data_IF_979116229428
#
_entry.id   IF_979116229428
#
_cell.length_a   1.000
_cell.length_b   1.000
_cell.length_c   1.000
_cell.angle_alpha   90.00
_cell.angle_beta   90.00
_cell.angle_gamma   90.00
#
_symmetry.space_group_name_H-M   'P 1'
#
loop_
_entity.id
_entity.type
_entity.pdbx_description
1 polymer ?
#
# COMPACT_ATOMS: atom_id res chain seq x y z
N UNK A 1 25.06 -2.43 13.42
CA UNK A 1 23.37 -3.14 13.31
C UNK A 1 22.98 -2.59 12.05
N UNK A 2 22.51 -3.22 11.29
CA UNK A 2 21.44 -2.86 10.22
C UNK A 2 20.01 -2.46 10.88
N UNK A 3 19.58 -1.41 10.75
CA UNK A 3 18.12 -0.87 11.10
C UNK A 3 17.07 -1.84 10.93
N UNK A 4 16.32 -2.24 12.20
CA UNK A 4 15.24 -2.70 12.46
C UNK A 4 14.13 -2.34 11.71
N UNK A 5 14.03 -1.09 11.54
CA UNK A 5 12.76 -0.17 10.84
C UNK A 5 12.14 -1.55 9.50
N UNK A 6 11.02 -1.45 9.59
CA UNK A 6 9.92 -1.87 8.57
C UNK A 6 9.97 -0.96 7.30
N UNK A 7 9.85 -2.02 6.10
CA UNK A 7 9.82 -0.53 4.32
C UNK A 7 8.34 -1.43 4.82
N UNK A 8 8.16 0.04 4.53
CA UNK A 8 6.64 0.09 3.85
C UNK A 8 5.85 0.65 2.50
N UNK A 9 5.20 0.14 1.60
CA UNK A 9 4.89 -0.01 0.73
C UNK A 9 3.55 0.87 0.68
N UNK A 10 3.65 2.02 -0.45
CA UNK A 10 2.36 2.76 -0.37
C UNK A 10 2.29 3.08 -1.60
N UNK A 11 0.84 3.00 -1.93
CA UNK A 11 0.33 3.46 -3.47
C UNK A 11 -1.20 3.44 -3.72
N UNK A 12 -1.44 3.54 -5.10
CA UNK A 12 -2.49 3.33 -5.27
C UNK A 12 -2.73 1.91 -5.29
N UNK A 13 -4.30 1.49 -5.36
CA UNK A 13 -4.82 0.26 -5.69
C UNK A 13 -4.15 -0.01 -7.47
N UNK A 14 -3.75 -1.32 -7.46
CA UNK A 14 -3.31 -1.26 -8.95
C UNK A 14 -1.97 -1.04 -8.90
N UNK A 15 -0.78 -0.43 -8.07
CA UNK A 15 0.07 -0.42 -8.15
C UNK A 15 1.22 -1.11 -7.87
N UNK A 16 1.17 -2.36 -7.75
CA UNK A 16 1.71 -3.38 -7.37
C UNK A 16 2.13 -4.00 -6.29
N UNK A 17 1.48 -3.25 -5.03
CA UNK A 17 2.21 -3.33 -3.84
C UNK A 17 2.53 -4.69 -3.24
N UNK A 18 1.62 -5.23 -3.71
CA UNK A 18 1.63 -6.79 -2.58
C UNK A 18 2.15 -7.91 -3.95
N UNK A 19 2.58 -7.61 -5.31
CA UNK A 19 3.25 -7.83 -5.27
C UNK A 19 5.07 -7.83 -5.38
N UNK A 20 5.16 -6.80 -5.16
CA UNK A 20 6.69 -6.16 -5.08
C UNK A 20 6.81 -6.01 -3.71
N UNK A 21 6.40 -5.67 -2.72
CA UNK A 21 6.25 -6.32 -1.00
C UNK A 21 6.48 -8.15 -0.95
N UNK A 22 5.89 -8.75 -1.32
CA UNK A 22 6.33 -10.58 -1.12
C UNK A 22 7.64 -10.33 -2.40
N UNK A 23 8.14 -10.10 -3.60
CA UNK A 23 9.13 -10.02 -3.65
C UNK A 23 10.72 -9.55 -2.86
N UNK A 24 10.45 -8.39 -2.10
CA UNK A 24 11.43 -7.91 -1.55
C UNK A 24 11.71 -8.94 -0.25
N UNK A 25 10.16 -8.85 -0.19
CA UNK A 25 10.48 -10.06 1.66
C UNK A 25 11.10 -11.49 1.52
N UNK A 26 11.20 -11.88 0.24
CA UNK A 26 11.86 -12.75 0.13
C UNK A 26 13.50 -12.36 -0.45
N UNK A 27 13.69 -11.78 -1.05
CA UNK A 27 15.15 -11.21 -0.98
C UNK A 27 15.71 -11.32 0.05
N UNK A 28 15.56 -10.15 0.84
CA UNK A 28 15.49 -10.04 2.35
C UNK A 28 15.47 -11.24 3.20
N UNK A 29 14.80 -11.69 3.01
CA UNK A 29 14.44 -13.23 3.97
C UNK A 29 13.74 -12.55 5.23
N UNK A 30 12.91 -11.75 5.01
CA UNK A 30 11.99 -11.21 6.30
C UNK A 30 10.21 -10.74 6.14
N UNK A 31 9.73 -11.06 6.97
CA UNK A 31 7.97 -11.06 7.06
C UNK A 31 7.68 -10.45 6.39
N UNK A 32 6.48 -10.66 5.44
CA UNK A 32 5.41 -9.91 4.42
C UNK A 32 4.34 -9.91 5.33
N UNK A 33 4.21 -8.48 5.17
CA UNK A 33 2.57 -8.08 5.83
C UNK A 33 1.79 -7.47 4.63
N UNK A 34 0.47 -8.18 4.30
CA UNK A 34 -0.32 -7.24 3.29
C UNK A 34 -1.29 -7.66 4.60
N UNK A 35 -1.40 -6.03 4.27
CA UNK A 35 -2.94 -5.18 5.38
C UNK A 35 -4.37 -5.73 4.77
N UNK A 36 -4.33 -5.70 3.56
CA UNK A 36 -5.49 -6.30 2.93
C UNK A 36 -5.89 -7.67 3.35
N UNK A 37 -4.93 -8.42 3.24
CA UNK A 37 -4.91 -9.61 3.85
C UNK A 37 -5.07 -10.35 5.37
N UNK A 38 -4.17 -8.95 5.53
CA UNK A 38 -4.89 -8.85 7.49
C UNK A 38 -6.14 -9.18 7.69
N UNK A 39 -7.20 -7.93 7.29
CA UNK A 39 -8.13 -7.52 7.35
C UNK A 39 -9.24 -8.23 7.18
N UNK A 40 -8.58 -8.85 5.49
CA UNK A 40 -10.04 -9.91 5.26
C UNK A 40 -9.81 -11.79 6.53
N UNK A 41 -8.47 -11.74 6.93
CA UNK A 41 -8.23 -12.97 7.79
C UNK A 41 -9.13 -12.41 9.38
N UNK A 42 -8.77 -11.21 10.12
CA UNK A 42 -8.99 -11.15 11.21
C UNK A 42 -10.57 -10.94 10.93
N UNK A 43 -11.42 -10.46 10.42
CA UNK A 43 -13.01 -10.34 9.97
C UNK A 43 -13.69 -11.44 9.17
N UNK A 44 -13.17 -12.37 9.01
CA UNK A 44 -13.51 -13.22 8.09
C UNK A 44 -14.36 -13.32 6.76
N UNK A 45 -13.66 -12.44 6.42
CA UNK A 45 -14.61 -11.40 5.41
C UNK A 45 -14.10 -10.95 4.30
N UNK A 46 -14.39 -10.71 2.61
CA UNK A 46 -13.55 -10.16 1.92
C UNK A 46 -13.76 -8.28 2.38
N UNK A 47 -13.30 -8.00 1.89
CA UNK A 47 -13.01 -6.31 2.05
C UNK A 47 -14.48 -5.64 1.62
N UNK A 48 -14.68 -6.30 0.29
CA UNK A 48 -15.88 -5.79 -0.74
C UNK A 48 -17.34 -6.09 0.49
N UNK A 49 -17.52 -7.23 0.88
CA UNK A 49 -18.80 -7.65 1.77
C UNK A 49 -18.00 -6.77 2.97
N UNK A 50 -16.92 -6.36 3.66
CA UNK A 50 -17.41 -5.31 4.55
C UNK A 50 -17.74 -3.87 4.28
N UNK A 51 -17.38 -3.57 3.03
CA UNK A 51 -17.63 -2.55 2.80
C UNK A 51 -19.27 -2.62 2.33
N UNK A 52 -20.23 -3.78 1.92
CA UNK A 52 -21.12 -3.75 1.78
C UNK A 52 -22.44 -3.83 3.21
N UNK A 53 -22.15 -4.68 4.07
CA UNK A 53 -22.51 -5.31 5.17
C UNK A 53 -22.36 -4.33 6.38
N UNK A 54 -21.48 -3.63 6.55
CA UNK A 54 -20.72 -3.04 7.78
C UNK A 54 -20.06 -1.37 7.12
N UNK A 55 -20.14 -0.98 6.27
CA UNK A 55 -20.21 0.54 5.61
C UNK A 55 -18.61 0.69 5.41
N UNK A 56 -18.21 2.03 4.84
CA UNK A 56 -16.38 2.29 4.92
C UNK A 56 -16.16 2.95 5.91
N UNK A 57 -17.04 3.65 7.25
CA UNK A 57 -16.56 3.80 8.50
C UNK A 57 -15.83 2.48 9.14
N UNK A 58 -16.61 1.54 9.46
CA UNK A 58 -16.30 0.26 10.25
C UNK A 58 -14.90 0.10 9.17
N UNK A 59 -14.61 -0.22 8.00
CA UNK A 59 -13.96 -0.58 7.09
C UNK A 59 -12.27 0.04 7.88
N UNK A 60 -12.68 1.55 7.79
CA UNK A 60 -11.65 2.83 8.36
C UNK A 60 -10.96 2.51 9.65
N UNK A 61 -12.01 2.40 10.56
CA UNK A 61 -11.74 2.35 11.90
C UNK A 61 -10.74 1.24 11.94
N UNK A 62 -11.58 -0.35 11.23
CA UNK A 62 -10.71 -1.46 11.64
C UNK A 62 -9.30 -1.92 10.50
N UNK A 63 -9.00 -1.16 9.36
CA UNK A 63 -8.01 -0.38 8.63
C UNK A 63 -7.30 -0.12 9.20
N UNK A 64 -7.64 1.09 10.44
CA UNK A 64 -6.33 1.78 10.97
C UNK A 64 -5.90 0.99 12.31
N UNK A 65 -7.22 0.09 13.09
CA UNK A 65 -6.34 -0.46 13.59
C UNK A 65 -5.38 -1.81 13.63
N UNK A 66 -5.76 -2.20 12.24
CA UNK A 66 -4.67 -3.37 12.22
C UNK A 66 -3.41 -2.66 11.58
N UNK A 67 -3.60 -1.87 11.00
CA UNK A 67 -2.36 -1.04 10.74
C UNK A 67 -1.70 -0.51 11.02
N UNK A 68 -2.15 -0.11 12.65
CA UNK A 68 -1.23 0.36 13.26
C UNK A 68 -0.61 -1.09 14.45
N UNK A 69 -1.90 -2.12 15.14
CA UNK A 69 -0.98 -3.09 14.83
C UNK A 69 0.36 -3.74 14.02
N UNK A 70 0.10 -3.90 12.84
CA UNK A 70 1.11 -3.96 12.26
C UNK A 70 1.81 -3.66 11.99
N UNK A 71 2.10 -2.22 12.00
CA UNK A 71 3.59 -1.52 12.30
C UNK A 71 4.43 -1.47 13.76
N UNK A 72 3.96 -2.38 14.27
CA UNK A 72 4.96 -2.48 15.86
C UNK A 72 5.18 -3.77 15.35
N UNK A 73 5.22 -4.22 14.04
CA UNK A 73 6.37 -5.71 14.00
C UNK A 73 7.65 -4.82 13.54
N UNK A 74 8.80 -5.27 13.56
CA UNK A 74 10.27 -5.23 13.56
C UNK A 74 10.92 -5.96 12.16
N UNK A 75 11.17 -5.47 11.43
CA UNK A 75 12.20 -5.91 10.26
C UNK A 75 11.05 -6.25 9.38
N UNK A 76 9.89 -5.91 8.60
CA UNK A 76 9.09 -6.69 8.15
C UNK A 76 8.78 -6.06 6.61
N UNK A 77 8.38 -6.58 5.81
CA UNK A 77 7.60 -5.61 4.49
C UNK A 77 6.36 -5.34 4.86
N UNK A 78 5.45 -4.23 4.64
CA UNK A 78 4.50 -4.28 4.73
C UNK A 78 3.59 -3.46 3.94
N UNK A 79 2.50 -4.21 3.05
CA UNK A 79 2.12 -3.39 1.91
C UNK A 79 0.76 -2.61 2.97
N UNK A 80 0.27 -1.49 2.51
CA UNK A 80 -0.91 -0.78 3.12
C UNK A 80 -1.93 -1.14 1.88
N UNK A 81 -2.75 -0.94 2.49
CA UNK A 81 -4.29 -0.54 1.87
C UNK A 81 -4.04 1.02 1.03
N UNK A 82 -4.87 1.08 -0.74
CA UNK A 82 -4.67 1.88 -0.51
C UNK A 82 -5.04 3.40 -0.21
N UNK A 83 -6.04 3.52 0.42
CA UNK A 83 -6.44 4.29 1.69
C UNK A 83 -5.87 4.35 2.85
N UNK A 84 -4.79 3.78 3.12
CA UNK A 84 -4.43 3.25 4.83
C UNK A 84 -3.67 4.85 4.92
N UNK A 85 -2.51 5.17 4.34
CA UNK A 85 -1.50 6.25 4.11
C UNK A 85 -2.49 7.94 4.46
N UNK A 86 -3.32 7.70 3.72
CA UNK A 86 -4.44 8.89 3.60
C UNK A 86 -4.77 9.30 5.17
N UNK A 87 -5.15 8.52 6.03
CA UNK A 87 -5.16 8.25 7.85
C UNK A 87 -4.08 8.76 8.28
N UNK A 88 -4.52 9.98 8.89
CA UNK A 88 -3.57 10.49 9.27
C UNK A 88 -2.72 9.89 10.66
N UNK A 89 -3.25 9.49 11.28
CA UNK A 89 -2.36 8.30 12.32
C UNK A 89 -1.48 7.59 12.09
N UNK A 90 -1.79 6.82 10.81
CA UNK A 90 -1.26 5.27 9.93
C UNK A 90 0.28 6.84 9.23
N UNK A 91 -0.49 7.37 9.01
CA UNK A 91 0.96 8.52 8.48
C UNK A 91 2.00 9.07 9.00
N UNK A 92 1.46 9.32 9.96
CA UNK A 92 2.49 9.74 11.53
C UNK A 92 2.96 8.47 11.86
N UNK A 93 2.84 7.52 12.04
CA UNK A 93 3.73 6.37 12.51
C UNK A 93 4.45 5.64 11.32
N UNK A 94 4.05 5.87 10.56
CA UNK A 94 4.89 4.95 9.29
C UNK A 94 5.93 6.27 8.79
N UNK A 95 5.70 7.22 9.06
CA UNK A 95 6.81 8.37 9.27
C UNK A 95 7.74 8.52 10.39
N UNK A 96 7.55 8.45 11.19
CA UNK A 96 8.37 8.18 12.46
C UNK A 96 9.47 7.16 12.20
N UNK A 97 8.93 5.48 12.64
CA UNK A 97 9.75 5.06 12.89
C UNK A 97 10.42 3.90 11.63
N UNK A 98 9.87 3.95 10.55
CA UNK A 98 9.88 3.13 9.18
C UNK A 98 10.33 3.88 8.07
N UNK A 99 11.02 2.88 7.26
CA UNK A 99 10.95 3.42 5.87
C UNK A 99 9.71 3.23 4.96
N UNK A 100 9.24 4.75 4.34
CA UNK A 100 8.58 4.52 3.51
C UNK A 100 8.42 5.04 1.84
N UNK A 101 8.09 3.78 0.77
CA UNK A 101 8.28 4.18 -0.45
C UNK A 101 7.00 3.83 -1.17
N UNK A 102 6.89 5.04 -1.72
CA UNK A 102 5.33 5.38 -2.97
C UNK A 102 6.11 4.75 -4.05
N UNK A 103 5.05 3.74 -4.39
CA UNK A 103 5.05 2.97 -5.66
C UNK A 103 4.06 4.01 -6.64
N UNK A 104 4.65 5.19 -7.26
CA UNK A 104 4.39 5.85 -8.14
C UNK A 104 4.19 5.38 -9.71
N UNK A 105 2.85 4.99 -10.24
CA UNK A 105 2.37 4.06 -11.07
C UNK A 105 1.99 5.85 -12.21
N UNK A 106 1.76 5.88 -13.65
CA UNK A 106 0.96 7.02 -13.77
C UNK A 106 -0.40 6.41 -14.28
N UNK A 107 -1.26 7.34 -14.17
CA UNK A 107 -2.83 7.57 -14.58
C UNK A 107 -3.33 6.44 -15.17
N UNK A 108 -3.13 6.40 -16.44
CA UNK A 108 -3.25 5.49 -17.40
C UNK A 108 -3.36 3.84 -16.84
N UNK A 109 -2.27 3.73 -16.83
CA UNK A 109 -1.50 2.21 -15.98
C UNK A 109 -2.81 1.91 -15.18
N UNK A 110 -2.66 2.48 -14.21
CA UNK A 110 -3.67 2.42 -12.79
C UNK A 110 -5.07 2.37 -13.68
N UNK A 111 -5.62 2.92 -14.07
CA UNK A 111 -7.10 2.87 -14.28
C UNK A 111 -6.82 1.85 -15.44
N UNK A 112 -6.21 1.11 -16.39
CA UNK A 112 -6.44 0.10 -17.00
C UNK A 112 -6.51 -1.23 -16.05
N UNK A 113 -5.35 -1.29 -15.05
CA UNK A 113 -5.31 -2.40 -13.84
C UNK A 113 -6.51 -2.22 -12.83
N UNK A 114 -7.12 -0.97 -12.64
CA UNK A 114 -7.77 -0.96 -11.72
C UNK A 114 -9.63 -1.63 -12.26
N UNK A 115 -9.78 -0.91 -13.34
CA UNK A 115 -10.60 -1.63 -14.28
C UNK A 115 -10.99 -3.41 -14.53
N UNK A 116 -9.75 -3.86 -14.87
CA UNK A 116 -9.71 -4.85 -15.32
C UNK A 116 -9.46 -6.06 -13.60
N UNK A 117 -9.59 -5.82 -12.27
CA UNK A 117 -10.08 -6.32 -11.28
C UNK A 117 -10.78 -6.12 -10.44
N UNK A 118 -11.85 -7.31 -10.51
CA UNK A 118 -13.18 -7.52 -9.69
C UNK A 118 -12.68 -7.50 -8.10
N UNK A 119 -11.77 -6.91 -7.70
CA UNK A 119 -11.22 -7.01 -5.92
C UNK A 119 -11.33 -5.32 -5.46
N UNK A 120 -12.24 -4.41 -5.99
CA UNK A 120 -11.75 -2.80 -5.19
C UNK A 120 -13.60 -2.36 -5.59
N UNK A 121 -14.18 -2.31 -3.92
CA UNK A 121 -15.39 -1.87 -3.87
C UNK A 121 -15.24 -0.21 -4.70
N UNK A 122 -14.38 0.05 -3.71
CA UNK A 122 -14.50 1.84 -3.52
C UNK A 122 -14.37 2.31 -5.33
N UNK A 123 -13.72 1.74 -6.27
CA UNK A 123 -13.67 1.44 -8.11
C UNK A 123 -14.84 0.89 -8.96
N UNK A 124 -15.83 -0.07 -7.96
CA UNK A 124 -16.80 -0.62 -8.51
C UNK A 124 -17.51 0.74 -9.16
N UNK A 125 -18.00 1.94 -8.58
CA UNK A 125 -19.29 2.71 -8.45
C UNK A 125 -18.22 4.12 -9.46
N UNK A 126 -17.15 4.16 -9.52
CA UNK A 126 -16.32 5.17 -9.94
C UNK A 126 -16.37 5.15 -11.88
N UNK A 127 -16.45 6.29 -12.58
CA UNK A 127 -16.17 6.94 -13.51
C UNK A 127 -14.81 6.48 -14.20
N UNK A 128 -14.36 6.86 -14.73
CA UNK A 128 -12.54 7.57 -15.20
C UNK A 128 -12.33 8.75 -14.43
N UNK A 129 -13.09 9.81 -14.78
CA UNK A 129 -12.88 10.79 -14.35
C UNK A 129 -12.83 11.15 -12.60
N UNK A 130 -13.96 10.25 -12.24
CA UNK A 130 -13.60 10.12 -10.79
C UNK A 130 -12.83 9.37 -10.54
N UNK A 131 -12.15 8.43 -10.61
CA UNK A 131 -11.04 7.49 -10.42
C UNK A 131 -9.76 8.27 -10.49
N UNK A 132 -9.77 9.35 -11.62
CA UNK A 132 -8.40 9.73 -12.15
C UNK A 132 -8.46 11.01 -10.82
N UNK A 133 -9.50 11.53 -10.40
CA UNK A 133 -10.08 12.69 -9.36
C UNK A 133 -9.38 12.26 -7.84
N UNK A 134 -9.73 11.25 -7.75
CA UNK A 134 -9.43 10.32 -6.55
C UNK A 134 -7.48 9.86 -6.68
N UNK A 135 -7.04 9.30 -7.82
CA UNK A 135 -6.15 9.20 -7.79
C UNK A 135 -4.52 10.67 -7.56
N UNK A 136 -5.63 11.41 -8.05
CA UNK A 136 -4.99 12.69 -7.96
C UNK A 136 -5.08 13.30 -6.58
N UNK A 137 -5.58 13.35 -5.90
CA UNK A 137 -6.38 13.58 -4.45
C UNK A 137 -5.47 12.78 -3.26
N UNK A 138 -5.21 11.39 -3.92
CA UNK A 138 -4.14 10.49 -2.99
C UNK A 138 -2.84 11.13 -3.01
N UNK A 139 -2.43 11.35 -4.72
CA UNK A 139 -1.14 11.55 -4.89
C UNK A 139 -0.58 12.44 -3.99
N UNK A 140 -1.49 13.85 -3.93
CA UNK A 140 -0.66 14.75 -2.94
C UNK A 140 -0.18 14.34 -1.28
N UNK A 141 -0.85 13.36 -1.20
CA UNK A 141 -0.56 12.47 0.59
C UNK A 141 -0.08 11.90 0.36
N UNK A 142 1.09 11.05 -0.77
CA UNK A 142 1.56 9.76 -1.45
C UNK A 142 3.17 10.26 -1.06
N UNK A 143 2.69 11.74 -1.67
CA UNK A 143 3.99 12.67 -1.86
C UNK A 143 4.71 12.45 -0.74
N UNK A 144 4.16 12.82 0.00
CA UNK A 144 5.08 12.81 1.63
C UNK A 144 5.67 11.77 2.53
N UNK A 145 5.71 10.64 1.44
CA UNK A 145 6.82 9.63 1.46
C UNK A 145 8.15 9.98 1.51
N UNK A 146 8.86 9.13 2.29
CA UNK A 146 10.47 9.81 2.39
C UNK A 146 11.47 9.44 0.95
N UNK A 147 10.61 8.42 -0.01
CA UNK A 147 11.13 7.44 -1.16
C UNK A 147 10.26 7.20 -2.17
N UNK A 148 10.29 8.27 -2.92
CA UNK A 148 9.23 7.71 -3.92
C UNK A 148 9.54 7.07 -5.45
N UNK A 149 9.08 6.34 -6.27
CA UNK A 149 9.58 5.13 -6.85
C UNK A 149 8.99 5.19 -7.87
N UNK A 150 9.71 5.71 -8.99
CA UNK A 150 8.72 6.22 -10.26
C UNK A 150 8.88 4.67 -11.24
N UNK A 151 7.47 3.95 -11.15
CA UNK A 151 7.55 2.86 -12.09
C UNK A 151 7.23 2.52 -13.51
N UNK A 152 6.91 3.73 -14.12
CA UNK A 152 6.55 4.33 -15.35
C UNK A 152 7.29 3.11 -16.26
N UNK A 153 6.97 2.13 -16.96
CA UNK A 153 8.10 1.45 -17.73
C UNK A 153 8.92 0.61 -17.42
N UNK A 154 9.08 0.15 -15.84
CA UNK A 154 10.25 -0.72 -14.95
C UNK A 154 9.30 -1.91 -15.31
N UNK A 155 9.68 -2.79 -15.01
CA UNK A 155 9.45 -4.30 -14.87
C UNK A 155 9.70 -4.00 -13.47
N UNK A 156 8.82 -5.65 -12.76
CA UNK A 156 8.64 -6.03 -11.44
C UNK A 156 10.49 -5.67 -10.54
N UNK A 157 10.99 -6.53 -11.18
CA UNK A 157 12.30 -6.71 -10.84
C UNK A 157 13.60 -5.26 -10.74
N UNK A 158 13.33 -4.15 -11.57
CA UNK A 158 13.88 -3.03 -11.70
C UNK A 158 13.27 -2.58 -10.51
N UNK A 159 11.58 -2.27 -10.29
CA UNK A 159 11.35 -1.66 -9.01
C UNK A 159 12.02 -2.41 -7.76
N UNK A 160 12.07 -3.73 -7.51
CA UNK A 160 12.67 -4.27 -6.42
C UNK A 160 14.18 -4.09 -6.19
N UNK A 161 14.70 -3.49 -7.50
CA UNK A 161 16.55 -3.24 -7.17
C UNK A 161 16.59 -2.23 -6.85
N UNK A 162 15.62 -1.27 -7.70
CA UNK A 162 15.80 0.18 -6.78
C UNK A 162 15.37 0.12 -5.23
N UNK A 163 13.96 -0.13 -5.13
CA UNK A 163 13.89 -0.12 -3.69
C UNK A 163 15.16 -0.64 -2.63
N UNK A 164 15.64 -2.14 -3.01
CA UNK A 164 16.95 -2.53 -2.02
C UNK A 164 18.08 -1.68 -2.50
N UNK A 165 18.52 -1.17 -3.24
CA UNK A 165 19.72 -0.50 -3.09
C UNK A 165 19.76 0.94 -2.38
N UNK A 166 18.03 1.69 -2.25
CA UNK A 166 17.98 2.28 -1.41
C UNK A 166 17.80 2.01 0.06
N UNK A 167 17.27 1.03 0.43
CA UNK A 167 17.23 0.57 1.71
C UNK A 167 18.38 -0.06 2.34
N UNK A 168 19.50 -0.35 1.32
CA UNK A 168 20.63 -0.82 1.84
C UNK A 168 21.49 -0.03 2.04
N UNK A 169 21.04 1.37 1.75
CA UNK A 169 22.17 2.54 2.18
C UNK A 169 21.76 3.49 3.21
N UNK A 170 20.74 3.05 3.55
CA UNK A 170 19.86 3.81 5.02
C UNK A 170 19.67 3.59 5.96
#
# INVERSE_FOLDING_TARGET
MKSKKNLILIGMMGSGKSSIGSLISKKLNIKFIDIDNVLENDSKMKIAEIFEKKGENFFRNLEEKITLKSLNSINSVISLGGGGFINEKIRKEVLKNNFSFWLNCDTQTLLNRIKNSKKRPIAFNLNDSELTELIAKRTKIYSKVQFKINCHKLTKTEIVKKILKIYEHN
#
